data_IF_930570291718
#
_entry.id   IF_930570291718
#
_cell.length_a   1.000
_cell.length_b   1.000
_cell.length_c   1.000
_cell.angle_alpha   90.00
_cell.angle_beta   90.00
_cell.angle_gamma   90.00
#
_symmetry.space_group_name_H-M   'P 1'
#
loop_
_entity.id
_entity.type
_entity.pdbx_description
1 polymer ?
#
# COMPACT_ATOMS: atom_id res chain seq x y z
N UNK A 1 -2.95 -0.31 -3.33
CA UNK A 1 -3.81 0.59 -3.68
C UNK A 1 -3.12 1.45 -4.61
N UNK A 2 -4.26 2.22 -5.58
CA UNK A 2 -3.36 3.82 -6.31
C UNK A 2 -3.27 4.78 -5.08
N UNK A 3 -2.69 5.21 -5.59
CA UNK A 3 -1.59 6.40 -4.86
C UNK A 3 -3.48 7.32 -4.59
N UNK A 4 -4.07 7.99 -2.86
CA UNK A 4 -4.92 8.61 -3.05
C UNK A 4 -5.03 9.70 -3.15
N UNK A 5 -3.78 10.54 -3.47
CA UNK A 5 -3.61 11.71 -4.12
C UNK A 5 -2.92 11.94 -5.29
N UNK A 6 -3.08 11.33 -6.20
CA UNK A 6 -2.72 11.29 -7.77
C UNK A 6 -3.50 12.48 -8.65
N UNK A 7 -2.74 13.59 -8.72
CA UNK A 7 -3.42 15.11 -9.52
C UNK A 7 -3.36 14.93 -10.98
N UNK A 8 -2.51 13.36 -11.80
CA UNK A 8 -3.12 13.68 -12.62
C UNK A 8 -3.41 12.05 -13.34
N UNK A 9 -4.83 11.63 -12.72
CA UNK A 9 -5.63 10.32 -13.42
C UNK A 9 -5.85 10.20 -14.42
N UNK A 10 -5.47 10.05 -15.17
CA UNK A 10 -6.41 9.89 -16.90
C UNK A 10 -6.95 8.55 -16.64
N UNK A 11 -7.55 7.51 -15.52
CA UNK A 11 -7.92 6.71 -15.82
C UNK A 11 -8.93 6.28 -14.52
N UNK A 12 -9.41 7.51 -13.65
CA UNK A 12 -10.16 7.55 -12.19
C UNK A 12 -10.02 5.98 -11.44
N UNK A 13 -8.57 5.77 -11.14
CA UNK A 13 -8.26 4.92 -10.51
C UNK A 13 -7.36 5.20 -8.83
N UNK A 14 -7.51 6.35 -8.78
CA UNK A 14 -7.17 7.15 -7.64
C UNK A 14 -7.70 6.55 -6.20
N UNK A 15 -7.52 6.12 -5.57
CA UNK A 15 -7.72 5.61 -3.84
C UNK A 15 -8.21 4.08 -4.52
N UNK A 16 -8.30 3.17 -5.29
CA UNK A 16 -8.75 2.07 -5.81
C UNK A 16 -7.84 1.17 -5.01
N UNK A 17 -8.07 0.04 -4.34
CA UNK A 17 -7.56 -0.99 -3.86
C UNK A 17 -7.98 -2.24 -5.03
N UNK A 18 -7.08 -2.77 -5.51
CA UNK A 18 -6.42 -3.55 -6.30
C UNK A 18 -5.42 -4.47 -5.93
N UNK A 19 -5.12 -5.40 -6.54
CA UNK A 19 -4.16 -6.86 -6.34
C UNK A 19 -2.62 -6.33 -7.38
N UNK A 20 -1.45 -6.70 -6.61
CA UNK A 20 -0.34 -6.31 -7.38
C UNK A 20 -0.20 -7.52 -7.59
N UNK A 21 -0.29 -8.00 -9.30
CA UNK A 21 -0.21 -8.98 -10.22
C UNK A 21 1.18 -9.01 -10.15
N UNK A 22 1.97 -7.78 -10.29
CA UNK A 22 3.45 -8.09 -11.25
C UNK A 22 4.35 -6.48 -10.68
N UNK A 23 5.05 -6.28 -10.18
CA UNK A 23 6.30 -5.78 -9.69
C UNK A 23 7.42 -5.90 -10.11
N UNK A 24 7.13 -4.69 -11.24
CA UNK A 24 8.56 -4.67 -12.76
C UNK A 24 9.78 -3.83 -12.73
N UNK A 25 9.17 -2.50 -12.14
CA UNK A 25 10.49 -1.49 -12.14
C UNK A 25 9.58 -0.49 -11.70
N UNK A 26 10.58 0.74 -11.27
CA UNK A 26 10.38 2.42 -11.01
C UNK A 26 8.86 2.49 -11.52
N UNK A 27 8.49 2.18 -12.79
CA UNK A 27 7.42 2.81 -13.81
C UNK A 27 6.26 2.32 -13.92
N UNK A 28 6.62 0.79 -14.02
CA UNK A 28 5.72 -0.34 -14.77
C UNK A 28 5.29 -1.16 -13.65
N UNK A 29 3.86 -1.13 -13.06
CA UNK A 29 4.35 -2.31 -11.65
C UNK A 29 2.55 -2.19 -12.18
N UNK A 30 2.20 -4.01 -12.52
CA UNK A 30 0.68 -4.16 -12.93
C UNK A 30 -0.36 -4.29 -11.58
N UNK A 31 -1.36 -3.79 -11.56
CA UNK A 31 -2.78 -4.01 -10.59
C UNK A 31 -3.90 -3.84 -11.61
N UNK A 32 -4.33 -5.15 -10.77
CA UNK A 32 -5.49 -5.22 -11.61
C UNK A 32 -6.71 -5.53 -10.40
N UNK A 33 -7.56 -4.87 -10.24
CA UNK A 33 -8.52 -4.41 -9.54
C UNK A 33 -10.18 -5.21 -9.70
N UNK A 34 -10.67 -5.27 -8.69
CA UNK A 34 -12.06 -6.07 -8.24
C UNK A 34 -13.15 -6.21 -9.45
N UNK A 35 -13.50 -5.26 -9.94
CA UNK A 35 -14.08 -4.80 -11.17
C UNK A 35 -13.89 -5.14 -12.24
N UNK A 36 -12.46 -5.73 -12.58
CA UNK A 36 -11.92 -6.13 -13.73
C UNK A 36 -11.14 -4.65 -14.34
N UNK A 37 -10.13 -5.38 -15.41
CA UNK A 37 -9.21 -5.19 -15.93
C UNK A 37 -8.17 -4.94 -15.11
N UNK A 38 -7.25 -4.68 -15.71
CA UNK A 38 -5.29 -5.03 -15.51
C UNK A 38 -4.91 -3.45 -15.58
N UNK A 39 -4.10 -2.19 -15.05
CA UNK A 39 -3.27 -1.28 -15.57
C UNK A 39 -2.16 -1.40 -15.01
N UNK A 40 -1.04 -0.40 -15.29
CA UNK A 40 0.21 -0.18 -14.54
C UNK A 40 0.86 0.91 -14.19
N UNK A 41 1.31 0.66 -12.78
CA UNK A 41 1.55 2.34 -12.65
C UNK A 41 2.91 2.24 -12.11
N UNK A 42 3.31 3.23 -12.16
CA UNK A 42 4.84 3.73 -11.66
C UNK A 42 4.78 3.58 -9.93
N UNK A 43 6.27 3.00 -9.51
CA UNK A 43 6.09 1.94 -7.91
C UNK A 43 6.08 3.04 -6.92
N UNK A 44 6.18 4.40 -7.05
CA UNK A 44 5.35 5.70 -6.19
C UNK A 44 4.46 5.45 -6.14
N UNK A 45 3.35 5.37 -7.02
CA UNK A 45 2.20 5.40 -7.05
C UNK A 45 1.10 4.15 -6.22
N UNK A 46 1.70 3.42 -5.96
CA UNK A 46 1.30 1.84 -6.08
C UNK A 46 1.81 1.60 -4.31
N UNK A 47 0.42 2.44 -3.61
CA UNK A 47 0.15 1.92 -1.82
C UNK A 47 0.66 0.83 -1.57
N UNK A 48 1.19 0.12 -0.74
CA UNK A 48 0.78 -1.17 0.32
C UNK A 48 0.47 -0.79 1.90
N UNK A 49 0.31 -1.38 2.72
CA UNK A 49 0.67 -1.51 4.17
C UNK A 49 1.81 -1.46 4.78
N UNK A 50 2.45 -0.17 5.38
CA UNK A 50 3.45 -0.67 6.06
C UNK A 50 3.48 -1.71 6.96
N UNK A 51 4.95 -2.22 7.45
CA UNK A 51 4.77 -3.11 8.44
C UNK A 51 4.46 -3.18 9.73
N UNK A 52 3.55 -3.96 10.23
CA UNK A 52 2.52 -4.06 11.62
C UNK A 52 3.12 -3.38 12.52
N UNK A 53 4.48 -3.86 12.59
CA UNK A 53 5.58 -3.47 13.88
C UNK A 53 6.06 -2.32 13.99
N UNK A 54 5.54 -1.43 12.90
CA UNK A 54 6.15 -0.02 11.97
C UNK A 54 4.96 0.82 13.22
N UNK A 55 3.96 0.40 12.04
CA UNK A 55 2.68 1.08 12.69
C UNK A 55 2.50 0.81 14.19
N UNK A 56 2.69 -0.35 14.64
CA UNK A 56 2.95 -0.30 16.11
C UNK A 56 3.52 0.12 17.20
N UNK A 57 4.67 0.55 16.51
CA UNK A 57 5.43 1.23 16.98
C UNK A 57 5.67 3.05 16.70
N UNK A 58 4.94 3.48 15.87
CA UNK A 58 4.26 4.34 16.10
C UNK A 58 3.39 5.04 16.84
N UNK A 59 2.12 3.77 16.72
CA UNK A 59 1.34 4.03 17.88
C UNK A 59 1.88 4.56 19.33
N UNK A 60 2.86 3.43 19.25
CA UNK A 60 3.21 3.33 21.24
C UNK A 60 4.00 4.64 21.33
N UNK A 61 4.73 5.12 20.39
CA UNK A 61 5.77 6.77 20.45
C UNK A 61 5.21 7.89 20.59
N UNK A 62 3.99 7.79 19.31
CA UNK A 62 3.30 8.84 19.18
C UNK A 62 1.83 9.24 19.16
N UNK A 63 1.23 8.03 19.60
CA UNK A 63 -0.27 7.72 19.71
C UNK A 63 -1.05 9.24 20.58
N UNK A 64 0.04 9.85 21.52
CA UNK A 64 -0.46 10.42 22.78
C UNK A 64 -0.41 11.86 21.61
N UNK A 65 0.00 12.03 20.55
CA UNK A 65 0.17 13.38 19.91
C UNK A 65 -1.06 13.31 18.96
N UNK A 66 -2.06 12.20 18.56
CA UNK A 66 -2.02 11.60 17.50
C UNK A 66 -4.02 12.80 17.78
N UNK A 67 -4.46 13.24 16.88
CA UNK A 67 -6.12 13.31 16.88
C UNK A 67 -6.63 12.16 17.11
N UNK A 68 -8.01 11.65 17.76
CA UNK A 68 -8.44 10.88 18.06
C UNK A 68 -8.92 10.16 17.32
N UNK A 69 -8.83 10.11 15.91
CA UNK A 69 -9.30 9.84 15.08
C UNK A 69 -8.89 8.86 14.13
N UNK A 70 -7.40 9.83 14.10
CA UNK A 70 -6.39 9.15 13.47
C UNK A 70 -5.84 7.50 14.77
N UNK A 71 -5.69 8.17 15.59
CA UNK A 71 -5.50 6.83 16.93
C UNK A 71 -5.99 5.94 16.28
N UNK A 72 -7.23 6.09 16.29
CA UNK A 72 -8.42 5.05 16.16
C UNK A 72 -8.27 4.41 15.02
N UNK A 73 -8.09 4.85 13.60
CA UNK A 73 -8.22 4.46 12.30
C UNK A 73 -6.67 3.02 12.30
N UNK A 74 -5.15 4.42 12.45
CA UNK A 74 -3.96 3.49 13.25
C UNK A 74 -4.41 2.09 13.92
N UNK A 75 -5.12 2.01 15.11
CA UNK A 75 -5.07 0.98 15.46
C UNK A 75 -6.00 0.17 14.91
N UNK A 76 -6.82 0.23 14.43
CA UNK A 76 -7.94 -0.85 13.64
C UNK A 76 -7.31 -1.32 11.96
N UNK A 77 -6.39 -0.36 11.56
CA UNK A 77 -5.45 -0.95 10.51
C UNK A 77 -4.50 -2.02 11.15
N UNK A 78 -3.83 -2.03 12.45
CA UNK A 78 -3.29 -2.71 13.12
C UNK A 78 -3.79 -4.48 13.07
N UNK A 79 -4.94 -3.97 14.23
CA UNK A 79 -5.88 -5.03 14.31
C UNK A 79 -6.01 -6.19 12.91
N UNK A 80 -6.14 -5.42 11.80
CA UNK A 80 -6.66 -5.90 10.53
C UNK A 80 -5.64 -6.43 9.92
N UNK A 81 -4.55 -5.64 10.36
CA UNK A 81 -3.11 -6.48 9.45
C UNK A 81 -2.92 -7.92 10.46
N UNK A 82 -3.23 -7.68 11.62
CA UNK A 82 -2.74 -8.77 12.85
C UNK A 82 -3.78 -10.19 12.41
N UNK A 83 -5.32 -10.27 11.81
CA UNK A 83 -5.86 -10.74 11.53
C UNK A 83 -5.41 -11.53 10.06
N UNK A 84 -4.44 -10.72 9.08
CA UNK A 84 -3.91 -11.36 8.12
C UNK A 84 -4.73 -12.05 6.77
N UNK A 85 -6.31 -11.82 7.00
CA UNK A 85 -7.10 -12.55 5.90
C UNK A 85 -6.61 -11.11 4.67
N UNK A 86 -6.98 -11.87 3.35
CA UNK A 86 -7.57 -10.93 2.23
C UNK A 86 -8.34 -9.97 2.49
N UNK A 87 -9.47 -10.09 2.90
CA UNK A 87 -10.49 -9.68 3.24
C UNK A 87 -10.29 -8.31 4.31
N UNK A 88 -9.35 -8.32 5.20
CA UNK A 88 -9.14 -7.77 6.94
C UNK A 88 -7.83 -6.61 5.80
N UNK A 89 -7.15 -7.23 5.08
CA UNK A 89 -5.81 -6.35 4.18
C UNK A 89 -6.85 -5.06 3.38
N UNK A 90 -7.99 -5.69 2.74
CA UNK A 90 -8.70 -4.92 1.97
C UNK A 90 -9.40 -3.62 2.62
N UNK A 91 -9.74 -4.07 3.74
CA UNK A 91 -10.54 -3.21 4.72
C UNK A 91 -9.40 -2.15 5.22
N UNK A 92 -8.14 -2.50 5.75
CA UNK A 92 -7.14 -1.82 6.31
C UNK A 92 -7.35 -0.50 5.28
N UNK A 93 -6.39 -0.79 4.08
CA UNK A 93 -6.42 -0.13 3.10
C UNK A 93 -7.70 0.88 2.41
N UNK A 94 -8.91 0.64 2.81
CA UNK A 94 -10.06 1.13 2.85
C UNK A 94 -9.75 2.43 3.88
N UNK A 95 -9.58 2.23 5.06
CA UNK A 95 -9.61 2.80 6.31
C UNK A 95 -8.41 3.61 6.20
N UNK A 96 -7.39 3.14 5.52
CA UNK A 96 -5.91 4.38 4.98
C UNK A 96 -6.35 5.43 3.72
N UNK A 97 -7.41 4.80 3.05
CA UNK A 97 -8.06 5.81 2.16
C UNK A 97 -8.70 6.61 2.83
N UNK A 98 -9.55 6.12 3.69
CA UNK A 98 -11.05 7.19 4.09
C UNK A 98 -10.19 8.23 5.48
N UNK A 99 -8.75 8.22 5.50
CA UNK A 99 -8.09 8.94 6.59
C UNK A 99 -6.83 9.20 6.13
N UNK A 100 -7.04 10.67 5.13
CA UNK A 100 -5.32 10.78 4.98
C UNK A 100 -4.56 11.21 5.90
N UNK A 101 -5.10 11.78 7.27
CA UNK A 101 -4.21 12.14 7.89
C UNK A 101 -2.89 10.61 8.92
N UNK A 102 -3.61 9.68 8.21
CA UNK A 102 -2.78 8.63 8.95
C UNK A 102 -2.09 8.08 7.34
N UNK A 103 -2.06 8.53 6.33
CA UNK A 103 -1.77 7.64 5.23
C UNK A 103 -0.24 7.45 5.23
N UNK A 104 0.39 8.51 5.81
CA UNK A 104 2.14 8.81 5.12
C UNK A 104 2.49 8.11 6.61
N UNK A 105 1.63 7.58 7.74
CA UNK A 105 1.69 6.39 8.86
C UNK A 105 1.63 5.21 8.71
N UNK A 106 0.57 4.53 8.06
CA UNK A 106 0.30 3.35 7.81
C UNK A 106 0.56 3.06 6.29
N UNK A 107 0.83 3.56 5.16
CA UNK A 107 1.06 3.37 4.08
C UNK A 107 2.41 3.63 3.47
N UNK A 108 2.90 2.89 2.37
CA UNK A 108 4.59 2.84 1.43
C UNK A 108 4.48 2.76 0.48
N UNK A 109 4.90 3.32 -0.32
CA UNK A 109 5.07 2.63 -1.70
C UNK A 109 5.90 1.39 -1.80
N UNK A 110 5.13 0.48 -2.73
CA UNK A 110 6.03 -0.75 -3.09
C UNK A 110 7.42 -0.23 -3.71
N UNK A 111 8.02 -1.17 -3.24
CA UNK A 111 9.79 -1.40 -3.73
C UNK A 111 9.89 -2.42 -4.68
N UNK A 112 9.93 -2.25 -5.94
CA UNK A 112 10.33 -3.14 -6.73
C UNK A 112 11.10 -3.90 -7.00
N UNK A 113 11.33 -5.23 -6.57
CA UNK A 113 12.71 -6.14 -6.28
C UNK A 113 13.62 -5.96 -7.52
N UNK A 114 14.72 -4.95 -7.58
CA UNK A 114 15.78 -5.61 -9.20
C UNK A 114 15.38 -6.72 -9.17
N UNK A 115 15.18 -7.00 -10.50
CA UNK A 115 15.12 -8.86 -10.76
C UNK A 115 16.77 -9.01 -10.59
N UNK A 116 16.88 -10.60 -9.38
CA UNK A 116 18.08 -10.90 -9.12
C UNK A 116 18.70 -10.87 -10.76
N UNK A 117 19.97 -10.99 -11.06
CA UNK A 117 20.58 -11.13 -12.18
C UNK A 117 20.86 -12.46 -12.39
N UNK A 118 19.41 -13.56 -13.10
CA UNK A 118 19.58 -14.80 -13.14
C UNK A 118 20.08 -15.14 -14.27
N UNK A 119 20.37 -13.61 -15.07
CA UNK A 119 21.18 -14.00 -16.34
C UNK A 119 22.59 -13.88 -16.70
N UNK A 120 23.02 -14.75 -15.33
CA UNK A 120 25.17 -14.31 -15.94
C UNK A 120 24.95 -16.21 -15.69
N UNK A 121 24.82 -17.16 -14.68
CA UNK A 121 24.87 -18.57 -14.51
C UNK A 121 24.94 -19.31 -15.46
N UNK A 122 24.92 -19.11 -16.63
CA UNK A 122 24.81 -20.03 -18.22
C UNK A 122 25.48 -19.67 -18.59
N UNK A 123 26.94 -19.16 -19.12
CA UNK A 123 27.83 -18.69 -19.71
C UNK A 123 29.15 -18.66 -19.22
N UNK A 124 29.35 -20.07 -18.57
CA UNK A 124 30.94 -20.78 -19.27
C UNK A 124 31.28 -22.34 -19.14
#
# INVERSE_FOLDING_TARGET
MVQPDLENDSGMKRGHIGVLTMSFSEKENYVRFPEGGEAYFPAAQVMMLKDKQEVFNDLTNNGSSLPLDDFKAMYKIMLLQDRGTSQAIYSALAIANDNPGVQERVLDSINPAPKQDLAKTYAR
#
